data_IF_494960557634
#
_entry.id   IF_494960557634
#
_cell.length_a   1.000
_cell.length_b   1.000
_cell.length_c   1.000
_cell.angle_alpha   90.00
_cell.angle_beta   90.00
_cell.angle_gamma   90.00
#
_symmetry.space_group_name_H-M   'P 1'
#
loop_
_entity.id
_entity.type
_entity.pdbx_description
1 polymer ?
#
# COMPACT_ATOMS: atom_id res chain seq x y z
N UNK A 1 18.59 22.89 -2.08
CA UNK A 1 17.84 22.66 -3.26
C UNK A 1 19.62 23.07 -4.27
N UNK A 2 19.87 23.75 -4.88
CA UNK A 2 20.80 24.20 -6.12
C UNK A 2 21.78 23.20 -6.24
N UNK A 3 23.10 23.31 -4.80
CA UNK A 3 23.88 22.30 -4.58
C UNK A 3 24.35 21.45 -4.92
N UNK A 4 23.07 20.58 -3.90
CA UNK A 4 22.56 19.10 -4.37
C UNK A 4 22.13 18.76 -5.84
N UNK A 5 21.77 19.63 -6.61
CA UNK A 5 21.56 19.16 -8.21
C UNK A 5 22.44 19.51 -9.02
N UNK A 6 23.30 20.13 -8.56
CA UNK A 6 24.15 21.09 -9.69
C UNK A 6 25.40 19.67 -9.07
N UNK A 7 25.70 19.46 -7.84
CA UNK A 7 26.27 18.15 -7.65
C UNK A 7 26.17 17.07 -8.10
N UNK A 8 25.02 16.45 -8.73
CA UNK A 8 24.36 15.43 -9.21
C UNK A 8 24.82 15.45 -10.52
N UNK A 9 24.47 16.46 -11.16
CA UNK A 9 24.55 16.99 -12.46
C UNK A 9 25.73 16.84 -13.10
N UNK A 10 27.31 17.65 -12.41
CA UNK A 10 28.50 17.35 -12.46
C UNK A 10 29.09 15.91 -12.51
N UNK A 11 28.32 15.09 -11.27
CA UNK A 11 29.05 13.65 -11.10
C UNK A 11 28.20 12.59 -12.76
N UNK A 12 27.32 12.86 -13.06
CA UNK A 12 26.21 12.64 -13.90
C UNK A 12 27.15 12.42 -14.59
N UNK A 13 27.45 14.12 -16.03
CA UNK A 13 28.82 14.61 -16.98
C UNK A 13 30.01 14.07 -16.94
N UNK A 14 30.26 13.70 -15.41
CA UNK A 14 31.75 12.79 -15.64
C UNK A 14 31.33 11.23 -15.51
N UNK A 15 30.82 10.50 -16.18
CA UNK A 15 29.99 9.30 -15.95
C UNK A 15 29.73 8.41 -15.22
N UNK A 16 29.19 9.42 -13.93
CA UNK A 16 28.75 8.90 -12.81
C UNK A 16 29.63 8.77 -11.71
N UNK A 17 29.08 8.46 -10.72
CA UNK A 17 29.90 8.26 -9.06
C UNK A 17 28.74 8.76 -7.67
N UNK A 18 29.56 8.95 -7.01
CA UNK A 18 28.78 8.98 -5.46
C UNK A 18 28.92 11.24 -4.91
N UNK A 19 27.53 11.43 -5.01
CA UNK A 19 27.32 12.69 -4.19
C UNK A 19 27.47 12.38 -2.86
N UNK A 20 27.88 13.03 -2.37
CA UNK A 20 28.19 12.79 -0.18
C UNK A 20 27.24 14.19 0.19
N UNK A 21 26.06 13.96 1.01
CA UNK A 21 25.73 14.48 1.73
C UNK A 21 26.41 14.14 3.39
N UNK A 22 27.44 15.64 4.07
CA UNK A 22 27.79 14.96 4.88
C UNK A 22 26.45 15.71 6.41
N UNK A 23 27.28 14.83 6.96
CA UNK A 23 26.52 15.29 8.58
C UNK A 23 25.93 16.71 8.63
N UNK A 24 25.21 16.62 9.40
CA UNK A 24 24.26 18.20 9.59
C UNK A 24 23.41 18.37 8.95
N UNK A 25 22.31 19.86 9.21
CA UNK A 25 21.09 20.00 8.88
C UNK A 25 21.18 20.11 6.80
N UNK A 26 20.45 19.86 6.62
CA UNK A 26 20.21 19.84 5.13
C UNK A 26 19.32 20.47 4.31
N UNK A 27 18.29 21.60 4.50
CA UNK A 27 16.88 22.37 4.58
C UNK A 27 17.27 22.52 2.47
N UNK A 28 16.52 21.95 2.14
CA UNK A 28 15.91 21.45 0.22
C UNK A 28 14.69 21.62 -0.32
N UNK A 29 14.65 21.83 -1.57
CA UNK A 29 13.23 21.68 -2.43
C UNK A 29 13.88 19.91 -2.79
N UNK A 30 13.00 19.90 -3.67
CA UNK A 30 13.13 18.99 -4.48
C UNK A 30 15.02 18.27 -5.37
N UNK A 31 14.88 17.69 -4.90
CA UNK A 31 16.47 16.40 -5.53
C UNK A 31 16.07 15.50 -6.72
N UNK A 32 16.77 15.73 -8.01
CA UNK A 32 16.52 14.95 -8.98
C UNK A 32 18.08 14.18 -9.16
N UNK A 33 17.27 12.72 -8.81
CA UNK A 33 18.59 11.90 -9.40
C UNK A 33 19.38 11.37 -11.21
N UNK A 34 20.03 11.39 -11.38
CA UNK A 34 20.33 10.95 -13.07
C UNK A 34 21.28 9.53 -12.52
N UNK A 35 21.31 9.52 -14.16
CA UNK A 35 21.61 7.93 -14.42
C UNK A 35 23.33 8.01 -13.47
N UNK A 36 23.84 6.48 -13.05
CA UNK A 36 25.09 6.37 -12.75
C UNK A 36 25.70 7.27 -11.25
N UNK A 37 24.20 7.47 -10.82
CA UNK A 37 24.89 8.79 -9.84
C UNK A 37 24.33 8.00 -8.08
N UNK A 38 25.46 7.29 -7.52
CA UNK A 38 25.19 7.46 -5.83
C UNK A 38 24.77 8.44 -5.16
N UNK A 39 23.52 8.88 -4.60
CA UNK A 39 23.51 9.91 -3.45
C UNK A 39 23.59 9.25 -1.73
N UNK A 40 24.78 9.45 -1.69
CA UNK A 40 24.84 8.65 -0.35
C UNK A 40 24.80 10.12 1.18
N UNK A 41 24.52 9.88 1.52
CA UNK A 41 24.43 10.31 3.08
C UNK A 41 25.21 9.64 4.48
N UNK A 42 25.96 10.26 4.93
CA UNK A 42 26.84 10.06 6.47
C UNK A 42 25.79 9.95 7.08
N UNK A 43 26.46 9.23 8.41
CA UNK A 43 25.53 9.09 9.76
C UNK A 43 25.57 10.75 10.21
N UNK A 44 24.12 10.68 10.85
CA UNK A 44 23.95 12.19 11.48
C UNK A 44 23.60 13.34 10.08
N UNK A 45 23.72 12.60 8.82
CA UNK A 45 22.75 14.26 7.75
C UNK A 45 21.27 13.95 8.00
N UNK A 46 21.06 15.14 8.22
CA UNK A 46 18.92 15.17 7.99
C UNK A 46 18.77 16.06 6.67
N UNK A 47 18.69 15.29 5.84
CA UNK A 47 18.09 16.44 5.03
C UNK A 47 16.46 16.36 4.66
N UNK A 48 15.96 17.93 4.69
CA UNK A 48 14.55 18.13 5.57
C UNK A 48 14.30 18.91 4.53
N UNK A 49 13.02 18.41 3.86
CA UNK A 49 12.54 18.96 2.80
C UNK A 49 11.59 20.41 3.04
N UNK A 50 11.95 21.38 2.27
CA UNK A 50 11.11 22.82 2.46
C UNK A 50 10.16 22.70 2.62
N UNK A 51 9.19 23.53 3.76
CA UNK A 51 7.85 23.49 3.82
C UNK A 51 6.83 24.34 2.65
N UNK A 52 7.80 25.40 2.00
CA UNK A 52 7.54 26.32 0.66
C UNK A 52 7.29 25.34 -0.51
N UNK A 53 6.03 25.45 -0.12
CA UNK A 53 5.53 24.38 -1.39
C UNK A 53 5.97 24.86 -3.02
N UNK A 54 6.11 25.83 -3.00
CA UNK A 54 6.25 26.90 -4.32
C UNK A 54 7.66 26.30 -5.10
N UNK A 55 8.77 26.00 -3.81
CA UNK A 55 9.42 25.22 -4.58
C UNK A 55 9.36 23.91 -5.26
N UNK A 56 8.27 23.41 -5.37
CA UNK A 56 7.62 21.77 -6.04
C UNK A 56 7.20 22.21 -7.10
N UNK A 57 7.66 21.84 -8.60
CA UNK A 57 7.02 22.05 -9.48
C UNK A 57 5.60 21.20 -9.95
N UNK A 58 4.35 21.96 -10.49
CA UNK A 58 3.51 20.27 -10.35
C UNK A 58 3.77 20.21 -12.05
N UNK A 59 4.03 18.43 -11.70
CA UNK A 59 4.37 17.84 -12.83
C UNK A 59 3.33 16.96 -13.56
N UNK A 60 3.18 16.46 -15.09
CA UNK A 60 2.50 15.16 -15.13
C UNK A 60 2.80 14.04 -14.64
N UNK A 61 2.72 13.51 -13.95
CA UNK A 61 2.92 12.16 -13.52
C UNK A 61 1.96 10.94 -12.79
N UNK A 62 1.81 9.80 -12.43
CA UNK A 62 0.65 8.87 -11.56
C UNK A 62 1.01 9.14 -9.92
N UNK A 63 -0.57 8.88 -9.83
CA UNK A 63 -0.86 9.02 -8.05
C UNK A 63 -2.27 7.61 -7.92
N UNK A 64 -2.16 6.83 -7.16
CA UNK A 64 -2.74 5.89 -6.82
C UNK A 64 -3.55 5.14 -7.98
N UNK A 65 -2.32 4.84 -8.66
CA UNK A 65 -2.16 4.36 -10.32
C UNK A 65 -2.98 4.80 -11.52
N UNK A 66 -3.38 6.16 -11.26
CA UNK A 66 -4.24 7.12 -12.17
C UNK A 66 -3.41 8.20 -12.88
N UNK A 67 -3.23 8.59 -13.98
CA UNK A 67 -2.09 9.80 -14.89
C UNK A 67 -3.39 11.04 -14.44
N UNK A 68 -2.09 11.75 -13.33
CA UNK A 68 -2.99 13.50 -12.74
C UNK A 68 -1.41 14.30 -13.14
N UNK A 69 -1.95 15.11 -11.93
CA UNK A 69 -0.68 16.56 -12.05
C UNK A 69 -0.69 16.16 -10.47
N UNK A 70 0.83 16.71 -10.03
CA UNK A 70 0.90 16.73 -8.43
C UNK A 70 2.37 17.59 -8.31
N UNK A 71 2.57 17.94 -7.16
CA UNK A 71 3.91 18.50 -6.89
C UNK A 71 4.84 17.75 -7.51
N UNK A 72 6.16 17.99 -7.92
CA UNK A 72 7.58 16.78 -7.88
C UNK A 72 7.54 16.18 -6.69
N UNK A 73 8.38 15.10 -6.74
CA UNK A 73 8.44 14.68 -5.11
C UNK A 73 9.68 15.12 -5.05
N UNK A 74 9.98 15.15 -3.39
CA UNK A 74 11.12 15.47 -2.63
C UNK A 74 12.36 14.94 -3.37
N UNK A 75 11.97 13.98 -3.79
CA UNK A 75 13.03 12.82 -4.28
C UNK A 75 12.48 12.17 -5.45
N UNK A 76 13.33 12.37 -6.68
CA UNK A 76 12.78 12.04 -8.33
C UNK A 76 13.94 11.56 -8.83
N UNK A 77 13.51 10.73 -9.93
CA UNK A 77 14.34 10.04 -10.86
C UNK A 77 13.64 9.64 -12.32
N UNK A 78 13.80 10.00 -13.54
CA UNK A 78 12.80 9.08 -14.80
C UNK A 78 13.94 9.06 -15.43
N UNK A 79 13.51 7.80 -16.40
CA UNK A 79 14.24 6.90 -17.45
C UNK A 79 15.42 6.72 -17.02
N UNK A 80 15.80 6.75 -15.38
CA UNK A 80 17.72 6.79 -15.05
C UNK A 80 18.05 5.41 -14.73
N UNK A 81 19.24 4.95 -15.11
CA UNK A 81 19.80 4.06 -15.42
C UNK A 81 20.83 4.07 -14.19
N UNK A 82 21.07 2.54 -13.14
CA UNK A 82 22.23 2.61 -12.26
C UNK A 82 22.23 4.07 -11.37
N UNK A 83 20.89 3.70 -10.39
CA UNK A 83 21.30 5.21 -9.74
C UNK A 83 21.00 4.37 -7.90
N UNK A 84 21.33 5.05 -7.54
CA UNK A 84 21.32 4.42 -5.40
C UNK A 84 20.85 5.77 -5.06
N UNK A 85 20.40 5.44 -3.51
CA UNK A 85 20.15 6.47 -2.47
C UNK A 85 20.77 5.20 -1.68
N UNK A 86 22.41 5.35 -0.54
CA UNK A 86 22.98 4.88 0.28
C UNK A 86 23.08 5.39 1.55
N UNK A 87 23.96 4.76 2.53
CA UNK A 87 24.46 5.55 3.88
C UNK A 87 22.96 5.52 5.07
N UNK A 88 23.57 6.12 5.73
CA UNK A 88 22.65 6.20 7.34
C UNK A 88 21.82 7.43 7.46
N UNK A 89 21.98 8.60 6.37
CA UNK A 89 21.13 9.52 6.83
C UNK A 89 20.11 9.24 6.76
N UNK A 90 19.47 10.74 7.20
CA UNK A 90 17.34 10.72 7.10
C UNK A 90 16.92 11.72 6.03
N UNK A 91 16.07 11.17 5.25
CA UNK A 91 15.23 12.10 4.45
C UNK A 91 13.97 12.28 5.17
N UNK A 92 13.93 13.51 5.35
CA UNK A 92 12.58 14.14 6.14
C UNK A 92 11.54 14.50 4.88
N UNK A 93 10.18 14.11 4.61
CA UNK A 93 8.96 14.53 3.81
C UNK A 93 8.74 15.75 4.20
N UNK A 94 8.78 16.44 5.77
CA UNK A 94 8.34 17.54 6.24
C UNK A 94 6.52 17.13 5.48
N UNK A 95 6.01 16.28 5.79
CA UNK A 95 4.97 15.90 4.96
C UNK A 95 3.55 16.44 6.32
N UNK A 96 3.72 16.58 7.44
CA UNK A 96 3.16 17.52 8.28
C UNK A 96 2.62 18.74 7.61
N UNK A 97 2.95 19.43 6.67
CA UNK A 97 2.89 20.81 5.92
C UNK A 97 1.77 20.16 5.15
N UNK A 98 1.91 19.14 4.36
CA UNK A 98 0.78 18.97 3.36
C UNK A 98 -0.35 18.55 3.48
N UNK A 99 -0.24 17.32 4.77
CA UNK A 99 -1.39 16.04 5.04
C UNK A 99 -2.54 17.30 5.47
N UNK A 100 -4.24 16.78 5.25
CA UNK A 100 -5.05 17.10 6.60
C UNK A 100 -5.02 16.52 6.76
N UNK A 101 -5.75 16.85 7.86
CA UNK A 101 -5.48 15.97 9.41
C UNK A 101 -6.90 15.98 10.20
N UNK A 102 -7.08 14.67 10.29
CA UNK A 102 -8.73 13.85 11.10
C UNK A 102 -9.01 14.44 12.47
N UNK A 103 -9.52 15.02 12.56
CA UNK A 103 -10.01 15.40 14.06
C UNK A 103 -10.18 14.32 14.79
N UNK A 104 -10.64 13.13 14.70
CA UNK A 104 -10.31 12.12 15.78
C UNK A 104 -9.32 11.38 15.43
N UNK A 105 -7.98 11.57 15.21
CA UNK A 105 -7.14 11.34 15.18
C UNK A 105 -6.01 12.28 16.03
N UNK A 106 -6.77 13.21 16.61
CA UNK A 106 -6.31 14.01 17.73
C UNK A 106 -6.58 14.27 19.22
N UNK A 107 -5.46 14.55 19.84
CA UNK A 107 -6.39 14.93 21.23
C UNK A 107 -7.24 16.39 20.81
N UNK A 108 -8.33 17.17 21.31
CA UNK A 108 -8.53 18.03 21.59
C UNK A 108 -7.74 19.50 21.57
N UNK A 109 -6.65 19.38 22.78
CA UNK A 109 -5.91 19.98 22.69
C UNK A 109 -4.63 20.15 21.29
N UNK A 110 -4.53 19.23 20.59
CA UNK A 110 -3.58 18.88 19.97
C UNK A 110 -4.41 19.79 18.44
N UNK A 111 -5.69 18.98 18.33
CA UNK A 111 -6.95 19.80 17.12
C UNK A 111 -6.94 21.34 16.98
N UNK A 112 -6.93 21.94 18.80
CA UNK A 112 -7.62 23.34 18.96
C UNK A 112 -5.75 24.34 18.06
N UNK A 113 -4.72 23.51 18.67
CA UNK A 113 -3.41 24.12 18.17
C UNK A 113 -3.42 23.85 16.92
N UNK A 114 -3.61 22.93 16.36
CA UNK A 114 -3.62 22.92 14.54
C UNK A 114 -4.62 23.78 13.96
N UNK A 115 -6.00 23.94 14.43
CA UNK A 115 -6.91 25.12 13.86
C UNK A 115 -6.26 26.10 14.30
N UNK A 116 -5.82 26.39 15.10
CA UNK A 116 -4.95 28.16 15.59
C UNK A 116 -4.37 28.15 14.81
N UNK A 117 -3.27 27.15 14.33
CA UNK A 117 -1.59 27.55 13.28
C UNK A 117 -2.16 28.26 11.97
N UNK A 118 -3.69 28.03 11.61
CA UNK A 118 -3.97 28.58 10.67
C UNK A 118 -4.52 27.31 9.19
N UNK A 119 -5.00 27.24 8.32
CA UNK A 119 -5.53 26.07 7.47
C UNK A 119 -6.89 26.51 7.32
N UNK A 120 -7.73 25.31 7.09
CA UNK A 120 -8.98 25.80 7.12
C UNK A 120 -9.76 24.26 7.78
N UNK A 121 -10.77 24.70 8.01
CA UNK A 121 -11.64 23.07 8.35
C UNK A 121 -13.05 22.91 7.88
N UNK A 122 -12.97 21.65 7.29
CA UNK A 122 -14.48 21.43 6.68
C UNK A 122 -16.22 21.73 7.03
N UNK A 123 -17.05 21.51 6.66
CA UNK A 123 -17.89 21.57 6.55
C UNK A 123 -18.65 21.21 7.91
N UNK A 124 -18.21 19.81 7.92
CA UNK A 124 -18.39 18.88 9.41
C UNK A 124 -17.78 19.50 10.21
N UNK A 125 -16.83 19.86 9.93
CA UNK A 125 -15.94 20.16 11.81
C UNK A 125 -15.14 18.67 11.80
N UNK A 126 -14.25 18.20 10.47
CA UNK A 126 -13.86 16.92 11.25
C UNK A 126 -12.16 16.89 10.34
N UNK A 127 -12.23 17.23 9.39
CA UNK A 127 -10.98 17.51 8.82
C UNK A 127 -10.61 19.08 8.61
N UNK A 128 -9.02 19.33 8.66
CA UNK A 128 -8.01 20.31 9.01
C UNK A 128 -7.36 19.79 7.64
N UNK A 129 -7.10 21.01 6.56
CA UNK A 129 -6.68 21.61 5.81
C UNK A 129 -5.50 22.30 5.81
N UNK A 130 -4.20 22.06 4.76
CA UNK A 130 -2.93 23.15 5.36
C UNK A 130 -3.69 24.61 4.60
N UNK A 131 -4.55 24.89 3.41
CA UNK A 131 -5.10 25.61 2.68
C UNK A 131 -6.66 25.68 2.66
N UNK A 132 -7.24 26.64 1.82
CA UNK A 132 -8.47 26.85 1.06
C UNK A 132 -8.22 25.92 -0.25
N UNK A 133 -7.20 25.89 -0.88
CA UNK A 133 -6.67 24.97 -2.07
C UNK A 133 -6.52 23.87 -1.91
N UNK A 134 -6.61 23.33 -0.88
CA UNK A 134 -6.20 22.03 -0.26
C UNK A 134 -7.57 21.46 -0.05
N UNK A 135 -8.57 22.33 0.51
CA UNK A 135 -9.56 22.02 0.59
C UNK A 135 -10.82 21.64 -1.15
N UNK A 136 -10.17 22.78 -1.76
CA UNK A 136 -10.90 22.84 -3.22
C UNK A 136 -10.85 21.56 -3.69
N UNK A 137 -9.28 21.04 -3.96
CA UNK A 137 -8.55 20.00 -4.46
C UNK A 137 -9.25 18.62 -3.58
N UNK A 138 -9.75 18.57 -2.37
CA UNK A 138 -10.64 17.39 -1.82
C UNK A 138 -12.04 17.02 -2.11
N UNK A 139 -12.45 18.18 -2.41
CA UNK A 139 -13.43 18.02 -3.15
C UNK A 139 -13.80 18.10 -4.61
N UNK A 140 -12.89 18.39 -5.12
CA UNK A 140 -12.58 18.07 -6.89
C UNK A 140 -12.06 16.39 -6.86
N UNK A 141 -11.34 15.69 -5.87
CA UNK A 141 -11.12 14.82 -5.67
C UNK A 141 -12.09 13.12 -5.12
N UNK A 142 -13.19 13.74 -4.87
CA UNK A 142 -14.06 13.21 -3.78
C UNK A 142 -14.19 11.71 -4.41
N UNK A 143 -14.67 11.36 -5.75
CA UNK A 143 -15.11 10.37 -6.33
C UNK A 143 -14.24 9.88 -6.82
N UNK A 144 -13.05 10.41 -6.58
CA UNK A 144 -11.43 9.63 -7.36
C UNK A 144 -10.12 9.54 -6.71
N UNK A 145 -10.29 9.56 -4.85
CA UNK A 145 -9.40 9.24 -4.52
C UNK A 145 -8.44 9.92 -4.73
N UNK A 146 -7.82 11.17 -4.01
CA UNK A 146 -7.07 12.06 -3.74
C UNK A 146 -6.31 12.63 -5.82
N UNK A 147 -7.56 12.27 -6.80
CA UNK A 147 -7.10 12.77 -8.20
C UNK A 147 -8.12 13.52 -8.61
N UNK A 148 -7.76 15.30 -8.84
CA UNK A 148 -9.03 15.98 -8.95
C UNK A 148 -9.66 15.48 -10.50
N UNK A 149 -10.45 15.75 -10.48
CA UNK A 149 -11.38 15.64 -11.95
C UNK A 149 -11.74 17.20 -12.34
N UNK A 150 -12.04 17.37 -13.56
CA UNK A 150 -12.73 18.54 -14.20
C UNK A 150 -12.37 18.97 -15.49
N UNK A 151 -12.91 20.21 -16.02
CA UNK A 151 -11.72 21.07 -16.85
C UNK A 151 -10.77 21.51 -16.03
N UNK A 152 -9.89 21.65 -15.80
CA UNK A 152 -9.26 22.15 -15.12
C UNK A 152 -7.89 23.22 -15.77
N UNK A 153 -8.06 24.07 -15.23
CA UNK A 153 -6.87 25.26 -15.61
C UNK A 153 -5.40 25.27 -15.10
N UNK A 154 -4.93 25.72 -15.69
CA UNK A 154 -3.18 25.99 -15.12
C UNK A 154 -3.50 26.52 -13.36
N UNK A 155 -4.03 27.80 -13.68
CA UNK A 155 -4.09 28.53 -12.35
C UNK A 155 -5.09 27.51 -11.25
N UNK A 156 -5.88 26.80 -11.93
CA UNK A 156 -6.79 26.24 -10.90
C UNK A 156 -5.53 24.94 -10.17
N UNK A 157 -4.76 24.30 -10.82
CA UNK A 157 -3.87 23.14 -10.63
C UNK A 157 -2.94 24.10 -9.01
N UNK A 158 -2.89 25.22 -10.05
CA UNK A 158 -1.83 25.90 -9.10
C UNK A 158 -2.62 26.49 -7.95
N UNK A 159 -3.66 26.79 -7.65
CA UNK A 159 -4.62 27.22 -6.70
C UNK A 159 -4.60 25.83 -5.87
N UNK A 160 -4.67 24.52 -5.89
CA UNK A 160 -4.83 23.33 -5.54
C UNK A 160 -2.91 22.93 -5.18
N UNK A 161 -2.59 23.57 -5.06
CA UNK A 161 -1.11 23.33 -5.08
C UNK A 161 -0.87 22.14 -3.70
N UNK A 162 -1.34 22.48 -2.56
CA UNK A 162 -1.12 22.14 -1.50
C UNK A 162 -2.21 20.46 -0.88
N UNK A 163 -3.43 20.45 -1.79
CA UNK A 163 -3.73 19.22 -2.40
C UNK A 163 -2.66 17.96 -2.53
N UNK A 164 -2.02 19.14 -4.25
CA UNK A 164 -1.24 17.55 -4.64
C UNK A 164 0.09 16.85 -4.40
N UNK A 165 -0.29 16.82 -3.20
CA UNK A 165 0.89 16.64 -2.22
C UNK A 165 1.37 15.43 -2.83
N UNK A 166 2.50 15.34 -3.00
CA UNK A 166 4.11 14.25 -3.93
C UNK A 166 4.08 12.97 -2.95
N UNK A 167 4.48 12.21 -3.68
CA UNK A 167 5.08 11.12 -2.69
C UNK A 167 5.91 11.27 -2.47
N UNK A 168 6.98 10.74 -1.66
CA UNK A 168 8.54 11.42 -0.66
C UNK A 168 9.65 10.67 -1.68
N UNK A 169 9.49 9.36 -2.52
CA UNK A 169 10.44 9.26 -3.58
C UNK A 169 10.02 8.46 -4.88
N UNK A 170 9.96 8.93 -5.57
CA UNK A 170 9.31 8.81 -6.88
C UNK A 170 10.35 8.38 -8.04
N UNK A 171 10.88 7.06 -8.44
CA UNK A 171 11.33 6.50 -8.94
C UNK A 171 10.20 6.26 -10.23
N UNK A 172 10.41 6.63 -11.61
CA UNK A 172 9.39 6.11 -13.22
C UNK A 172 10.35 5.51 -14.18
N UNK A 173 10.47 4.39 -14.50
CA UNK A 173 10.99 4.17 -15.30
C UNK A 173 12.45 3.90 -15.49
N UNK A 174 12.85 3.67 -13.66
CA UNK A 174 14.42 2.96 -13.40
C UNK A 174 15.03 2.17 -13.86
N UNK A 175 15.75 1.43 -14.16
CA UNK A 175 16.49 0.18 -14.09
C UNK A 175 17.39 0.43 -13.31
N UNK A 176 18.08 -0.65 -12.62
CA UNK A 176 18.84 -0.99 -11.97
C UNK A 176 18.78 -0.08 -10.30
N UNK A 177 17.76 0.14 -10.08
CA UNK A 177 17.99 1.06 -8.25
C UNK A 177 18.50 0.71 -7.28
N UNK A 178 19.05 1.25 -6.28
CA UNK A 178 19.57 0.61 -5.28
C UNK A 178 19.17 1.55 -3.86
N UNK A 179 18.00 1.30 -2.93
CA UNK A 179 18.29 1.89 -1.76
C UNK A 179 18.97 1.29 -0.54
N UNK A 180 19.60 1.52 0.31
CA UNK A 180 20.59 1.17 1.20
C UNK A 180 20.59 1.96 2.38
N UNK A 181 20.19 1.50 3.14
CA UNK A 181 20.89 1.71 5.23
C UNK A 181 19.94 3.19 4.98
N UNK A 182 19.56 4.04 4.61
CA UNK A 182 18.92 5.21 4.63
C UNK A 182 17.52 4.97 5.40
N UNK A 183 17.00 6.39 5.97
CA UNK A 183 15.82 6.59 6.34
C UNK A 183 14.97 7.19 6.08
N UNK A 184 13.62 7.17 5.47
CA UNK A 184 13.13 7.90 4.88
C UNK A 184 11.63 8.36 6.05
N UNK A 185 11.28 9.46 6.02
CA UNK A 185 10.58 9.67 6.92
C UNK A 185 9.32 11.14 7.08
N UNK A 186 8.36 11.15 7.85
CA UNK A 186 7.15 12.09 7.12
C UNK A 186 6.91 12.28 6.31
N UNK A 187 6.86 11.32 5.33
CA UNK A 187 6.54 11.80 3.68
C UNK A 187 5.00 13.02 3.58
N UNK A 188 5.15 13.57 2.72
CA UNK A 188 3.56 14.31 2.38
C UNK A 188 2.51 12.80 1.86
N UNK A 189 2.72 12.44 1.82
CA UNK A 189 1.84 10.68 0.86
C UNK A 189 2.56 9.35 0.97
N UNK A 190 2.33 8.87 -0.17
CA UNK A 190 3.22 7.79 -0.17
C UNK A 190 4.60 7.98 0.14
N UNK A 191 5.19 6.94 0.56
CA UNK A 191 6.90 7.22 1.04
C UNK A 191 7.74 6.56 -0.22
N UNK A 192 7.65 5.67 -0.28
CA UNK A 192 8.93 5.24 -1.36
C UNK A 192 7.40 4.61 -3.06
N UNK A 193 7.96 4.96 -3.83
CA UNK A 193 7.28 4.69 -4.64
C UNK A 193 7.85 4.47 -6.64
N UNK A 194 8.32 3.61 -6.32
CA UNK A 194 9.30 2.87 -7.52
C UNK A 194 8.05 2.33 -8.68
N UNK A 195 7.95 2.82 -9.92
CA UNK A 195 6.74 3.27 -10.84
C UNK A 195 7.45 2.48 -12.25
N UNK A 196 7.28 1.27 -12.61
CA UNK A 196 7.51 0.74 -14.04
C UNK A 196 9.51 0.86 -13.86
N UNK A 197 9.48 0.31 -12.88
CA UNK A 197 11.02 0.25 -12.66
C UNK A 197 11.61 -0.97 -12.48
N UNK A 198 12.97 -2.02 -13.10
CA UNK A 198 13.26 -2.92 -13.41
C UNK A 198 14.56 -3.16 -12.57
N UNK A 199 14.89 -4.16 -12.11
CA UNK A 199 16.19 -4.92 -10.84
C UNK A 199 16.36 -3.76 -9.76
N UNK A 200 14.75 -3.76 -9.08
CA UNK A 200 15.36 -2.55 -8.09
C UNK A 200 16.12 -3.76 -6.35
N UNK A 201 16.55 -3.33 -5.96
CA UNK A 201 16.60 -3.62 -4.51
C UNK A 201 16.68 -2.46 -3.50
N UNK A 202 15.33 -2.95 -2.10
CA UNK A 202 15.64 -2.14 -1.00
C UNK A 202 16.10 -2.82 -0.21
N UNK A 203 17.55 -2.22 0.55
CA UNK A 203 18.00 -3.24 1.58
C UNK A 203 18.02 -2.52 2.69
N UNK A 204 17.95 -2.75 4.27
CA UNK A 204 18.59 -1.81 5.23
C UNK A 204 17.51 -0.78 5.23
N UNK A 205 16.51 -0.73 4.52
CA UNK A 205 15.83 0.83 4.40
C UNK A 205 15.04 1.00 5.96
N UNK A 206 14.72 2.04 6.39
CA UNK A 206 13.91 2.55 7.40
C UNK A 206 12.67 3.53 6.57
N UNK A 207 11.64 3.07 7.10
CA UNK A 207 10.54 4.14 6.71
C UNK A 207 9.88 4.68 8.01
N UNK A 208 9.59 5.55 8.39
CA UNK A 208 8.70 6.13 9.26
C UNK A 208 7.93 7.06 8.97
N UNK A 209 6.77 6.81 8.90
CA UNK A 209 5.63 7.76 8.65
C UNK A 209 4.60 7.86 10.21
N UNK A 210 4.21 8.62 10.34
CA UNK A 210 3.39 8.81 11.75
C UNK A 210 1.93 7.72 11.05
N UNK A 211 0.99 7.41 12.55
CA UNK A 211 0.45 6.36 12.15
C UNK A 211 -0.99 7.06 11.89
N UNK A 212 -1.32 8.77 11.69
CA UNK A 212 -2.27 9.35 11.46
C UNK A 212 -2.00 9.57 10.52
N UNK A 213 -1.17 9.39 9.39
CA UNK A 213 -0.37 10.09 8.01
C UNK A 213 -1.87 8.98 6.91
N UNK A 214 -2.59 9.94 6.52
CA UNK A 214 -3.20 9.83 5.40
C UNK A 214 -2.51 9.44 4.24
N UNK A 215 -2.45 7.93 3.56
CA UNK A 215 -1.86 7.54 2.50
C UNK A 215 -0.47 7.55 3.24
N UNK A 216 -0.15 7.45 4.22
CA UNK A 216 1.59 7.05 4.54
C UNK A 216 1.63 5.94 4.09
N UNK A 217 1.50 5.15 2.98
CA UNK A 217 1.97 4.09 2.63
C UNK A 217 3.63 3.92 3.12
N UNK A 218 4.34 2.50 3.43
CA UNK A 218 5.91 3.19 3.51
C UNK A 218 6.51 2.37 2.04
N UNK A 219 5.83 1.74 1.33
CA UNK A 219 6.20 1.24 0.06
C UNK A 219 5.30 0.61 -0.95
N UNK A 220 5.26 0.95 -2.09
CA UNK A 220 4.28 1.19 -3.10
C UNK A 220 5.03 0.73 -4.29
N UNK A 221 5.33 -0.56 -4.68
CA UNK A 221 5.86 -0.95 -5.78
C UNK A 221 5.16 -1.14 -6.88
N UNK A 222 4.81 -0.24 -7.92
CA UNK A 222 3.60 -0.67 -8.77
C UNK A 222 4.44 -0.69 -10.42
N UNK A 223 3.62 -1.66 -10.93
CA UNK A 223 3.87 -1.87 -12.35
C UNK A 223 5.78 -2.44 -12.25
N UNK A 224 6.53 -3.05 -11.40
CA UNK A 224 7.94 -3.71 -11.12
C UNK A 224 8.27 -4.57 -11.19
N UNK A 225 9.51 -4.90 -12.08
CA UNK A 225 9.79 -6.08 -12.38
C UNK A 225 11.40 -6.25 -11.84
N UNK A 226 11.49 -7.44 -11.39
CA UNK A 226 12.60 -8.14 -10.39
C UNK A 226 13.46 -7.05 -9.44
N UNK A 227 12.60 -7.35 -8.28
CA UNK A 227 12.74 -6.73 -7.04
C UNK A 227 12.85 -7.32 -5.73
N UNK A 228 14.08 -6.78 -5.62
CA UNK A 228 14.44 -7.52 -3.94
C UNK A 228 14.02 -6.66 -2.71
N UNK A 229 13.25 -6.76 -1.83
CA UNK A 229 12.85 -5.93 -0.41
C UNK A 229 13.24 -6.86 0.57
N UNK A 230 14.67 -6.38 0.82
CA UNK A 230 14.82 -7.20 1.96
C UNK A 230 15.61 -6.60 3.32
N UNK A 231 15.57 -7.14 4.61
CA UNK A 231 16.13 -6.48 6.02
C UNK A 231 15.39 -5.26 6.24
N UNK A 232 14.24 -4.62 5.50
CA UNK A 232 14.01 -3.32 5.88
C UNK A 232 12.98 -3.22 6.99
N UNK A 233 12.58 -1.98 7.77
CA UNK A 233 11.87 -1.34 8.71
C UNK A 233 10.86 -0.65 8.82
N UNK A 234 9.64 -0.81 8.17
CA UNK A 234 8.63 -0.12 7.87
C UNK A 234 7.75 0.60 8.44
N UNK A 235 7.49 1.58 9.10
CA UNK A 235 6.46 1.95 10.00
C UNK A 235 5.54 2.77 9.55
N UNK A 236 3.94 2.63 8.86
CA UNK A 236 3.73 3.16 8.70
C UNK A 236 2.23 3.71 8.87
N UNK A 237 1.94 4.80 8.24
CA UNK A 237 0.20 5.60 8.32
C UNK A 237 -0.94 4.35 7.38
N UNK A 238 -0.45 3.91 6.38
CA UNK A 238 -1.62 3.43 5.36
C UNK A 238 -1.00 1.87 5.22
N UNK A 239 -0.69 1.64 4.08
CA UNK A 239 -0.07 -0.04 3.73
C UNK A 239 1.43 0.02 4.02
N UNK A 240 1.72 -1.28 4.65
CA UNK A 240 3.49 -1.28 5.11
C UNK A 240 3.95 -1.68 3.52
N UNK A 241 4.03 -2.90 2.86
CA UNK A 241 4.68 -3.54 1.80
C UNK A 241 3.58 -3.43 0.70
N UNK A 242 3.06 -2.77 0.11
CA UNK A 242 2.15 -2.92 -0.96
C UNK A 242 2.64 -2.91 -2.75
N UNK A 243 1.86 -4.24 -3.00
CA UNK A 243 2.19 -4.30 -4.65
C UNK A 243 1.12 -3.74 -5.23
N UNK A 244 1.42 -3.11 -6.30
CA UNK A 244 0.44 -2.27 -7.29
C UNK A 244 1.23 -2.34 -8.81
N UNK A 245 -0.49 -2.11 -9.35
CA UNK A 245 -0.03 -2.53 -10.90
C UNK A 245 -1.06 -1.30 -12.04
N UNK A 246 -1.49 -0.19 -11.15
CA UNK A 246 -2.41 0.68 -12.22
C UNK A 246 -3.17 0.77 -11.68
N UNK A 247 -4.39 1.44 -12.09
CA UNK A 247 -6.08 1.70 -11.64
C UNK A 247 -6.80 1.33 -12.80
N UNK A 248 -7.96 0.45 -12.63
CA UNK A 248 -9.01 0.29 -13.41
C UNK A 248 -8.62 0.51 -15.09
N UNK A 249 -9.51 1.20 -15.81
CA UNK A 249 -8.43 0.86 -17.48
C UNK A 249 -7.47 1.46 -17.22
N UNK A 250 -6.69 2.55 -17.03
CA UNK A 250 -5.95 3.28 -17.30
C UNK A 250 -4.69 2.14 -16.66
N UNK A 251 -4.79 1.49 -15.77
CA UNK A 251 -3.75 0.34 -15.32
C UNK A 251 -3.97 -0.86 -16.37
N UNK A 252 -5.18 -1.17 -16.93
CA UNK A 252 -5.19 -2.23 -17.90
C UNK A 252 -4.64 -2.18 -19.26
N UNK A 253 -4.62 -1.24 -19.70
CA UNK A 253 -4.43 -0.21 -20.74
C UNK A 253 -2.76 -0.09 -20.64
N UNK A 254 -2.27 0.24 -19.26
CA UNK A 254 -0.46 0.15 -19.29
C UNK A 254 -0.37 -0.95 -19.33
N UNK A 255 -0.63 -2.07 -18.58
CA UNK A 255 -0.44 -3.51 -19.09
C UNK A 255 0.79 -4.20 -18.54
N UNK A 256 1.39 -3.21 -17.41
CA UNK A 256 2.73 -3.59 -17.05
C UNK A 256 2.22 -4.33 -15.65
N UNK A 257 2.71 -5.62 -15.55
CA UNK A 257 1.92 -6.20 -14.05
C UNK A 257 3.57 -5.98 -13.00
N UNK A 258 3.27 -5.94 -11.84
CA UNK A 258 3.85 -6.34 -10.47
C UNK A 258 4.72 -7.66 -10.74
N UNK A 259 5.40 -7.95 -10.74
CA UNK A 259 6.48 -9.50 -10.91
C UNK A 259 7.70 -9.70 -10.51
N UNK A 260 8.08 -11.01 -10.38
CA UNK A 260 9.35 -11.38 -10.08
C UNK A 260 9.79 -11.14 -8.79
N UNK A 261 9.31 -10.44 -7.67
CA UNK A 261 9.25 -9.92 -6.64
C UNK A 261 9.85 -10.85 -5.48
N UNK A 262 10.62 -10.63 -5.00
CA UNK A 262 10.79 -11.09 -3.67
C UNK A 262 11.02 -10.30 -2.19
N UNK A 263 10.09 -10.24 -1.03
CA UNK A 263 10.22 -9.81 0.16
C UNK A 263 10.39 -10.39 0.99
N UNK A 264 11.56 -10.30 1.94
CA UNK A 264 12.06 -11.01 2.99
C UNK A 264 12.90 -10.53 3.96
N UNK A 265 12.36 -10.85 5.22
CA UNK A 265 13.34 -10.72 6.77
C UNK A 265 12.80 -9.00 6.90
N UNK A 266 11.97 -8.35 6.60
CA UNK A 266 10.99 -7.70 6.51
C UNK A 266 10.08 -7.26 8.36
N UNK A 267 10.71 -5.96 9.16
CA UNK A 267 9.78 -5.66 9.65
C UNK A 267 8.65 -4.88 9.63
N UNK A 268 7.03 -4.83 9.44
CA UNK A 268 6.00 -3.90 9.64
C UNK A 268 5.64 -3.70 10.43
N UNK A 269 5.63 -2.20 11.26
CA UNK A 269 4.83 -1.84 12.19
C UNK A 269 3.80 -1.02 12.52
N UNK A 270 2.49 -0.64 12.61
CA UNK A 270 1.40 -0.36 12.50
C UNK A 270 1.28 -0.49 10.71
N UNK A 271 0.34 0.59 10.29
CA UNK A 271 -0.24 0.65 9.01
C UNK A 271 -1.49 -0.47 8.90
N UNK A 272 -2.49 0.20 7.92
CA UNK A 272 -3.53 -0.48 7.28
C UNK A 272 -3.25 -2.14 6.79
N UNK A 273 -1.96 -2.46 6.34
CA UNK A 273 -1.83 -3.90 5.70
C UNK A 273 -0.24 -4.00 6.32
N UNK A 274 0.24 -5.47 6.41
CA UNK A 274 2.24 -5.38 6.60
C UNK A 274 2.28 -6.23 5.19
N UNK A 275 1.64 -7.09 4.38
CA UNK A 275 2.07 -7.30 3.02
C UNK A 275 0.35 -6.78 2.28
N UNK A 276 0.29 -6.80 1.53
CA UNK A 276 -0.61 -5.62 0.51
C UNK A 276 -0.66 -6.13 -0.92
N UNK A 277 -1.69 -6.41 -1.45
CA UNK A 277 -1.95 -6.59 -3.26
C UNK A 277 -3.37 -5.66 -3.11
N UNK A 278 -2.58 -4.75 -4.19
CA UNK A 278 -3.74 -3.76 -4.77
C UNK A 278 -3.91 -2.34 -3.38
N UNK A 279 -5.37 -2.21 -3.84
CA UNK A 279 -6.30 -2.65 -4.88
C UNK A 279 -6.26 -2.29 -6.04
N UNK A 280 -5.05 -1.34 -6.36
CA UNK A 280 -4.89 -1.03 -7.44
C UNK A 280 -3.98 -2.03 -8.25
N UNK A 281 -4.15 -2.97 -8.94
CA UNK A 281 -3.64 -4.12 -9.10
C UNK A 281 -4.26 -4.64 -10.76
N UNK A 282 -4.44 -3.44 -11.53
CA UNK A 282 -5.52 -3.86 -12.69
C UNK A 282 -4.40 -4.18 -13.85
N UNK A 283 -3.12 -3.80 -14.02
CA UNK A 283 -1.87 -4.46 -14.81
C UNK A 283 -1.58 -5.81 -14.28
N UNK A 284 -2.11 -6.41 -13.30
CA UNK A 284 -1.92 -8.10 -12.80
C UNK A 284 -0.60 -8.23 -12.18
N UNK A 285 -0.42 -8.92 -11.17
CA UNK A 285 0.31 -9.24 -10.48
C UNK A 285 1.15 -10.49 -10.37
N UNK A 286 2.00 -10.80 -10.54
CA UNK A 286 2.67 -12.44 -10.98
C UNK A 286 3.63 -12.99 -9.99
N UNK A 287 4.04 -13.80 -9.81
CA UNK A 287 5.23 -14.51 -9.15
C UNK A 287 5.75 -13.78 -8.05
N UNK A 288 5.19 -13.48 -6.87
CA UNK A 288 5.58 -13.02 -5.64
C UNK A 288 6.23 -14.08 -4.95
N UNK A 289 7.32 -13.79 -3.72
CA UNK A 289 7.97 -14.60 -3.02
C UNK A 289 7.87 -13.64 -1.36
N UNK A 290 7.14 -14.34 -0.18
CA UNK A 290 7.17 -13.19 0.79
C UNK A 290 8.11 -14.35 1.68
N UNK A 291 8.61 -14.15 2.64
CA UNK A 291 9.41 -14.62 3.24
C UNK A 291 9.37 -14.18 4.29
N UNK A 292 9.36 -15.26 5.55
CA UNK A 292 10.13 -14.55 7.20
C UNK A 292 9.86 -13.18 7.37
N UNK A 293 9.10 -12.59 7.14
CA UNK A 293 8.75 -11.50 7.57
C UNK A 293 7.39 -11.29 9.00
N UNK A 294 7.60 -10.36 9.63
CA UNK A 294 7.09 -9.60 11.05
C UNK A 294 5.76 -8.51 10.73
N UNK A 295 4.80 -8.76 11.32
CA UNK A 295 3.91 -7.47 11.36
C UNK A 295 3.50 -7.60 12.86
N UNK A 296 3.34 -6.41 13.12
CA UNK A 296 3.12 -5.98 14.51
C UNK A 296 2.17 -4.94 14.72
N UNK A 297 0.88 -4.85 15.02
CA UNK A 297 0.11 -3.81 15.22
C UNK A 297 -0.44 -3.62 13.97
N UNK A 298 -0.61 -3.79 12.90
CA UNK A 298 -0.98 -3.59 11.44
C UNK A 298 -2.26 -3.86 11.53
N UNK A 299 -3.40 -2.80 11.01
CA UNK A 299 -4.69 -3.67 11.14
C UNK A 299 -5.23 -4.80 10.63
N UNK A 300 -4.54 -5.48 9.56
CA UNK A 300 -4.29 -6.16 8.70
C UNK A 300 -3.40 -6.91 8.67
N UNK A 301 -3.10 -7.95 8.61
CA UNK A 301 -1.28 -8.59 8.42
C UNK A 301 -1.15 -9.13 7.22
N UNK A 302 -1.95 -10.04 6.04
CA UNK A 302 -2.13 -10.21 4.50
C UNK A 302 -3.18 -9.88 4.29
N UNK A 303 -3.04 -8.73 3.10
CA UNK A 303 -4.09 -8.38 2.72
C UNK A 303 -4.36 -8.41 1.00
N UNK A 304 -5.47 -8.94 0.76
CA UNK A 304 -5.54 -9.08 -0.91
C UNK A 304 -6.76 -8.30 -1.17
N UNK A 305 -6.86 -7.43 -1.77
CA UNK A 305 -7.68 -5.80 -2.14
C UNK A 305 -8.02 -6.04 -3.37
N UNK A 306 -9.25 -5.98 -3.70
CA UNK A 306 -9.79 -5.21 -5.18
C UNK A 306 -11.17 -4.79 -5.49
N UNK A 307 -11.98 -4.84 -6.26
CA UNK A 307 -13.34 -4.52 -6.64
C UNK A 307 -13.36 -4.20 -8.34
N UNK A 308 -15.13 -4.77 -8.42
CA UNK A 308 -15.27 -4.57 -9.46
C UNK A 308 -14.59 -3.33 -10.58
N UNK A 309 -14.52 -3.15 -11.93
CA UNK A 309 -13.50 -2.15 -12.28
C UNK A 309 -12.43 -2.10 -12.40
N UNK A 310 -11.49 -2.91 -11.58
CA UNK A 310 -9.80 -3.13 -11.15
C UNK A 310 -9.78 -3.88 -12.50
N UNK A 311 -10.58 -4.81 -13.02
CA UNK A 311 -9.86 -6.32 -13.45
C UNK A 311 -8.67 -7.01 -13.29
N UNK A 312 -7.56 -7.34 -14.19
CA UNK A 312 -6.71 -7.68 -13.45
C UNK A 312 -6.34 -9.12 -13.11
N UNK A 313 -5.01 -9.63 -13.24
CA UNK A 313 -4.95 -11.26 -12.69
C UNK A 313 -3.72 -10.76 -11.56
N UNK A 314 -4.25 -11.58 -10.48
CA UNK A 314 -3.17 -11.95 -9.09
C UNK A 314 -2.84 -12.77 -9.45
N UNK A 315 -1.89 -13.80 -9.60
CA UNK A 315 -1.42 -15.20 -9.09
C UNK A 315 -0.23 -15.57 -8.74
N UNK A 316 0.31 -16.83 -8.58
CA UNK A 316 1.70 -17.36 -8.22
C UNK A 316 2.46 -16.27 -7.22
N UNK A 317 1.69 -16.59 -5.96
CA UNK A 317 2.28 -15.92 -5.04
C UNK A 317 2.48 -16.86 -4.00
N UNK A 318 3.59 -16.83 -3.30
CA UNK A 318 3.98 -17.65 -2.40
C UNK A 318 4.42 -17.03 -1.22
N UNK A 319 3.48 -17.23 -0.47
CA UNK A 319 3.85 -16.61 1.12
C UNK A 319 3.98 -17.91 2.40
N UNK A 320 5.34 -17.78 3.33
CA UNK A 320 6.02 -18.04 4.43
C UNK A 320 6.72 -17.88 5.23
N UNK A 321 6.95 -18.19 6.61
CA UNK A 321 7.33 -17.78 7.26
C UNK A 321 6.78 -16.23 8.03
N UNK A 322 5.67 -16.14 8.13
CA UNK A 322 4.97 -15.20 8.53
C UNK A 322 4.80 -15.08 10.18
N UNK A 323 5.32 -14.15 10.86
CA UNK A 323 4.87 -14.24 12.10
C UNK A 323 3.94 -12.41 12.40
N UNK A 324 3.24 -12.31 13.33
CA UNK A 324 1.89 -11.57 13.32
C UNK A 324 1.24 -11.36 14.98
N UNK A 325 1.49 -9.94 15.41
CA UNK A 325 1.24 -9.86 16.86
C UNK A 325 0.02 -8.44 16.72
N UNK A 326 -1.14 -8.55 17.55
CA UNK A 326 -1.70 -8.02 17.87
C UNK A 326 -2.15 -7.28 16.33
N UNK A 327 -3.15 -8.11 16.01
CA UNK A 327 -3.46 -7.35 14.10
C UNK A 327 -5.12 -7.52 14.37
N UNK A 328 -5.69 -5.75 14.95
CA UNK A 328 -7.00 -5.69 15.13
C UNK A 328 -8.55 -6.05 14.41
N UNK A 329 -7.92 -6.14 12.96
CA UNK A 329 -8.67 -7.04 11.83
C UNK A 329 -8.49 -8.30 11.53
N UNK A 330 -7.96 -8.54 10.51
CA UNK A 330 -8.09 -9.69 9.79
C UNK A 330 -6.21 -10.58 9.80
N UNK A 331 -5.93 -11.48 10.41
CA UNK A 331 -4.67 -11.71 9.79
C UNK A 331 -4.43 -12.28 8.15
N UNK A 332 -5.03 -12.66 7.68
CA UNK A 332 -5.30 -12.69 6.29
C UNK A 332 -6.82 -12.24 5.57
N UNK A 333 -6.68 -11.73 4.49
CA UNK A 333 -7.70 -11.46 4.00
C UNK A 333 -7.62 -11.25 2.64
N UNK A 334 -8.85 -11.77 1.80
CA UNK A 334 -8.98 -11.27 0.43
C UNK A 334 -10.59 -10.83 0.35
N UNK A 335 -10.37 -9.57 -0.16
CA UNK A 335 -11.63 -8.82 -0.31
C UNK A 335 -11.51 -8.11 -1.68
N UNK A 336 -12.75 -8.62 -2.49
CA UNK A 336 -13.00 -8.61 -3.98
C UNK A 336 -14.45 -7.28 -4.03
N UNK A 337 -14.20 -6.99 -2.86
CA UNK A 337 -15.52 -5.33 -2.49
C UNK A 337 -15.03 -4.27 -1.79
N UNK A 338 -13.29 -4.04 -2.03
CA UNK A 338 -12.89 -3.01 -1.44
C UNK A 338 -13.10 -1.90 -1.80
N UNK A 339 -13.66 -0.57 -0.46
CA UNK A 339 -14.66 0.37 -1.01
C UNK A 339 -15.95 0.33 -1.36
N UNK A 340 -16.41 -0.94 -1.53
CA UNK A 340 -18.02 -1.17 -1.49
C UNK A 340 -18.39 -1.88 -0.99
N UNK A 341 -19.65 -2.17 -0.47
CA UNK A 341 -20.44 -2.75 0.65
C UNK A 341 -20.38 -4.68 -0.13
N UNK A 342 -19.74 -5.19 1.02
CA UNK A 342 -19.78 -7.16 0.06
C UNK A 342 -21.29 -7.44 1.17
N UNK A 343 -20.93 -8.63 0.96
CA UNK A 343 -21.82 -9.44 1.64
C UNK A 343 -21.55 -10.01 3.11
N UNK A 344 -21.95 -9.45 4.16
CA UNK A 344 -21.46 -9.83 5.10
C UNK A 344 -20.68 -8.25 6.07
N UNK A 345 -20.02 -7.66 4.94
CA UNK A 345 -19.52 -6.20 5.72
C UNK A 345 -20.46 -5.60 6.79
N UNK A 346 -21.68 -5.29 6.50
CA UNK A 346 -22.66 -4.39 7.13
C UNK A 346 -23.52 -5.33 8.05
N UNK A 347 -23.46 -5.38 9.29
CA UNK A 347 -24.53 -6.18 10.20
C UNK A 347 -26.00 -5.48 10.19
N UNK A 348 -25.86 -4.62 9.77
CA UNK A 348 -27.33 -3.74 9.53
C UNK A 348 -28.09 -4.19 8.38
N UNK A 349 -27.28 -4.56 7.12
CA UNK A 349 -28.01 -4.91 5.80
C UNK A 349 -28.70 -5.74 5.94
N UNK A 350 -30.41 -5.38 5.73
CA UNK A 350 -31.10 -6.23 5.27
C UNK A 350 -30.66 -7.49 4.50
N UNK A 351 -31.37 -9.20 4.90
CA UNK A 351 -30.47 -10.23 4.06
C UNK A 351 -31.20 -9.88 3.01
N UNK A 352 -31.96 -8.88 3.02
CA UNK A 352 -33.17 -8.66 1.28
C UNK A 352 -32.54 -8.14 -0.05
N UNK A 353 -31.54 -7.15 0.37
CA UNK A 353 -30.76 -6.77 -0.94
C UNK A 353 -29.79 -6.95 -1.22
N UNK A 354 -29.59 -8.98 -1.07
CA UNK A 354 -28.83 -9.57 -2.23
C UNK A 354 -28.59 -8.92 -3.42
N UNK A 355 -28.06 -9.16 -4.34
CA UNK A 355 -27.79 -8.89 -5.73
C UNK A 355 -28.22 -9.92 -6.24
N UNK A 356 -29.44 -9.39 -6.97
CA UNK A 356 -30.62 -10.65 -7.44
C UNK A 356 -29.89 -11.29 -9.06
N UNK A 357 -29.34 -10.45 -9.18
CA UNK A 357 -28.32 -10.71 -10.85
C UNK A 357 -26.83 -10.65 -10.80
N UNK A 358 -26.44 -11.94 -10.95
CA UNK A 358 -24.71 -12.32 -10.92
C UNK A 358 -24.54 -11.20 -12.01
N UNK A 359 -23.67 -10.52 -12.38
CA UNK A 359 -23.32 -9.63 -13.17
C UNK A 359 -21.76 -10.65 -14.34
N UNK A 360 -22.12 -10.51 -15.31
CA UNK A 360 -21.52 -11.28 -16.29
C UNK A 360 -20.08 -10.87 -16.06
N UNK A 361 -18.63 -11.72 -16.15
CA UNK A 361 -17.36 -11.61 -15.97
C UNK A 361 -17.00 -10.69 -17.12
N UNK A 362 -16.08 -9.35 -17.04
CA UNK A 362 -15.83 -8.43 -18.02
C UNK A 362 -14.23 -8.71 -17.75
N UNK A 363 -13.52 -7.45 -18.68
CA UNK A 363 -11.54 -7.62 -18.10
C UNK A 363 -12.11 -6.57 -16.57
N UNK A 364 -13.09 -6.07 -16.39
CA UNK A 364 -13.05 -5.34 -15.16
C UNK A 364 -13.12 -6.26 -13.86
N UNK A 365 -13.69 -7.36 -14.40
CA UNK A 365 -13.59 -8.37 -13.37
C UNK A 365 -12.24 -8.93 -13.15
N UNK A 366 -11.70 -8.42 -11.69
CA UNK A 366 -10.18 -8.93 -10.81
C UNK A 366 -10.31 -10.43 -10.78
N UNK A 367 -9.06 -11.10 -11.44
CA UNK A 367 -8.89 -12.19 -10.97
C UNK A 367 -8.31 -13.01 -10.04
N UNK A 368 -8.23 -13.42 -8.78
CA UNK A 368 -7.37 -14.21 -7.65
C UNK A 368 -7.21 -15.48 -7.59
N UNK A 369 -5.76 -16.13 -7.94
CA UNK A 369 -5.63 -17.37 -8.38
C UNK A 369 -4.30 -18.03 -7.76
N UNK A 370 -4.27 -19.30 -7.38
CA UNK A 370 -2.93 -19.34 -7.53
C UNK A 370 -2.40 -19.02 -6.32
N UNK A 371 -2.25 -19.04 -4.97
CA UNK A 371 -2.00 -18.38 -4.12
C UNK A 371 -1.53 -19.75 -2.54
N UNK A 372 -0.28 -19.59 -2.60
CA UNK A 372 0.18 -20.12 -1.66
C UNK A 372 1.03 -19.97 -0.11
N UNK A 373 0.04 -20.12 0.97
CA UNK A 373 0.35 -19.37 2.13
C UNK A 373 0.93 -20.71 3.00
N UNK A 374 2.14 -20.74 3.54
CA UNK A 374 2.55 -21.51 4.59
C UNK A 374 3.23 -21.03 5.98
N UNK A 375 3.12 -21.99 7.24
CA UNK A 375 4.01 -21.56 8.43
C UNK A 375 3.36 -19.89 8.64
N UNK A 376 2.41 -19.86 9.00
CA UNK A 376 2.18 -18.91 9.69
C UNK A 376 1.36 -18.60 11.15
N UNK A 377 2.22 -17.88 11.83
CA UNK A 377 1.94 -17.69 13.30
C UNK A 377 1.35 -15.92 13.34
N UNK A 378 0.19 -16.00 14.30
CA UNK A 378 -0.51 -14.88 14.51
C UNK A 378 -0.97 -14.83 16.17
N UNK A 379 -0.76 -13.87 17.02
CA UNK A 379 -0.83 -13.70 18.64
C UNK A 379 -2.28 -12.71 18.81
N UNK A 380 -3.30 -12.93 18.74
CA UNK A 380 -4.16 -11.83 18.69
C UNK A 380 -4.76 -11.24 17.39
N UNK A 381 -5.86 -11.49 17.30
CA UNK A 381 -6.57 -10.96 15.92
C UNK A 381 -7.92 -11.06 15.94
N UNK A 382 -8.69 -10.18 15.18
CA UNK A 382 -10.25 -9.73 15.10
C UNK A 382 -11.18 -10.87 14.60
N UNK A 383 -10.13 -11.16 12.87
CA UNK A 383 -10.98 -12.68 12.66
C UNK A 383 -9.56 -13.50 11.93
N UNK A 384 -9.48 -14.48 12.15
CA UNK A 384 -8.44 -15.58 11.42
C UNK A 384 -7.65 -15.19 9.95
N UNK A 385 -9.41 -15.88 8.96
CA UNK A 385 -9.09 -15.45 7.67
C UNK A 385 -9.86 -15.70 7.49
N UNK A 386 -10.52 -14.07 6.29
CA UNK A 386 -11.91 -13.88 5.67
C UNK A 386 -11.17 -14.08 3.94
N UNK A 387 -12.44 -14.66 3.38
CA UNK A 387 -12.42 -14.61 2.12
C UNK A 387 -13.59 -13.88 1.59
N UNK A 388 -13.88 -12.68 1.23
CA UNK A 388 -14.94 -11.96 0.11
C UNK A 388 -14.79 -12.77 -1.05
N UNK A 389 -15.13 -13.01 -1.72
CA UNK A 389 -15.09 -13.30 -3.50
C UNK A 389 -16.20 -12.79 -3.87
N UNK A 390 -16.17 -12.85 -5.55
CA UNK A 390 -16.76 -12.08 -6.44
C UNK A 390 -18.02 -13.63 -6.68
N UNK A 391 -19.24 -13.62 -6.79
CA UNK A 391 -19.84 -15.23 -7.38
C UNK A 391 -20.06 -15.01 -8.50
N UNK A 392 -19.76 -13.88 -9.65
CA UNK A 392 -19.13 -14.11 -11.09
C UNK A 392 -17.93 -15.06 -11.09
N UNK A 393 -16.95 -14.26 -10.30
CA UNK A 393 -15.76 -14.84 -10.07
C UNK A 393 -15.13 -14.94 -8.65
N UNK A 394 -15.19 -16.25 -8.71
CA UNK A 394 -14.83 -17.18 -7.38
C UNK A 394 -13.20 -16.65 -7.02
N UNK A 395 -12.50 -16.66 -5.67
CA UNK A 395 -11.21 -16.49 -5.16
C UNK A 395 -11.12 -17.87 -5.58
N UNK A 396 -9.61 -18.23 -6.31
CA UNK A 396 -9.66 -20.02 -7.06
C UNK A 396 -8.26 -20.46 -6.28
N UNK A 397 -8.35 -21.49 -5.84
CA UNK A 397 -6.88 -22.60 -5.74
C UNK A 397 -6.28 -21.66 -4.87
N UNK A 398 -6.68 -21.68 -3.85
CA UNK A 398 -5.80 -21.02 -2.36
C UNK A 398 -5.31 -22.32 -1.55
N UNK A 399 -3.99 -22.29 -1.34
CA UNK A 399 -3.42 -23.43 -0.51
C UNK A 399 -3.12 -22.22 0.71
N UNK A 400 -3.47 -23.10 1.97
CA UNK A 400 -2.97 -22.65 3.54
C UNK A 400 -2.47 -24.40 4.02
N UNK A 401 -1.28 -24.04 4.35
CA UNK A 401 -0.59 -24.86 5.11
C UNK A 401 0.07 -24.75 6.52
N UNK A 402 0.06 -25.02 7.75
CA UNK A 402 0.33 -24.36 8.98
C UNK A 402 -0.10 -23.00 9.48
N UNK A 403 -1.05 -22.88 9.82
CA UNK A 403 -2.04 -21.88 9.97
C UNK A 403 -2.29 -21.69 11.52
N UNK A 404 -1.26 -21.09 12.17
CA UNK A 404 -1.76 -21.20 13.98
C UNK A 404 -2.42 -19.49 14.20
N UNK A 405 -3.47 -19.26 14.55
CA UNK A 405 -4.10 -18.00 14.75
C UNK A 405 -4.21 -18.27 16.45
N UNK A 406 -3.86 -17.51 17.29
CA UNK A 406 -4.18 -17.57 18.96
C UNK A 406 -4.93 -16.36 19.28
N UNK A 407 -6.05 -16.34 19.75
CA UNK A 407 -6.55 -15.21 20.44
C UNK A 407 -7.11 -14.63 19.36
N UNK A 408 -7.83 -15.07 18.84
CA UNK A 408 -8.89 -14.78 18.00
C UNK A 408 -10.49 -14.12 18.28
N UNK A 409 -11.15 -13.35 17.70
CA UNK A 409 -12.17 -12.49 17.91
C UNK A 409 -12.83 -13.78 17.45
N UNK A 410 -13.09 -14.03 16.21
CA UNK A 410 -13.77 -14.87 14.83
C UNK A 410 -12.52 -15.38 14.13
N UNK A 411 -13.16 -16.95 13.74
CA UNK A 411 -12.47 -17.95 13.04
C UNK A 411 -11.97 -17.67 11.38
N UNK A 412 -12.01 -18.85 10.81
CA UNK A 412 -12.31 -18.57 9.42
C UNK A 412 -13.66 -18.06 8.95
N UNK A 413 -13.20 -17.25 7.88
CA UNK A 413 -15.16 -17.04 6.82
C UNK A 413 -14.57 -17.28 5.37
N UNK A 414 -14.71 -18.46 4.63
CA UNK A 414 -15.11 -18.60 3.19
C UNK A 414 -16.56 -18.06 2.35
N UNK A 415 -16.41 -17.29 2.13
CA UNK A 415 -16.96 -17.11 0.85
C UNK A 415 -16.89 -16.17 -0.59
N UNK A 416 -17.34 -17.30 -1.22
CA UNK A 416 -17.07 -17.07 -2.88
C UNK A 416 -15.92 -17.69 -3.29
N UNK A 417 -15.49 -18.80 -2.91
CA UNK A 417 -13.86 -19.16 -3.31
C UNK A 417 -14.41 -20.80 -3.51
N UNK A 418 -12.94 -21.19 -4.38
CA UNK A 418 -13.43 -22.41 -5.04
C UNK A 418 -11.79 -22.88 -5.22
N UNK A 419 -11.72 -24.59 -4.74
CA UNK A 419 -10.29 -24.90 -4.57
C UNK A 419 -9.34 -24.67 -3.64
N UNK A 420 -9.96 -24.28 -2.31
CA UNK A 420 -9.25 -23.77 -1.22
C UNK A 420 -9.20 -25.20 -0.57
N UNK A 421 -7.35 -25.15 -0.12
CA UNK A 421 -6.70 -26.22 0.61
C UNK A 421 -6.06 -25.86 1.54
N UNK A 422 -6.68 -26.19 2.95
CA UNK A 422 -6.83 -25.52 4.15
C UNK A 422 -5.99 -27.41 5.09
N UNK A 423 -4.51 -27.35 5.05
CA UNK A 423 -3.97 -28.27 6.00
C UNK A 423 -3.00 -28.07 7.13
N UNK A 424 -3.24 -28.34 8.09
CA UNK A 424 -3.30 -27.58 9.68
C UNK A 424 -2.93 -26.86 10.15
N UNK A 425 -4.52 -26.26 10.06
CA UNK A 425 -4.63 -25.21 10.72
C UNK A 425 -5.26 -25.29 12.32
N UNK A 426 -4.72 -24.06 13.00
CA UNK A 426 -5.42 -23.98 14.26
C UNK A 426 -5.62 -22.33 14.30
N UNK A 427 -6.81 -22.89 15.05
CA UNK A 427 -7.41 -21.63 15.52
C UNK A 427 -8.27 -21.49 16.98
N UNK A 428 -7.53 -20.71 18.01
CA UNK A 428 -7.87 -20.64 19.05
C UNK A 428 -8.62 -19.12 19.13
N UNK A 429 -9.95 -20.07 19.46
CA UNK A 429 -11.17 -18.40 19.71
C UNK A 429 -11.21 -18.01 21.13
N UNK A 430 -11.38 -16.60 21.46
CA UNK A 430 -11.34 -15.43 22.64
C UNK A 430 -12.44 -16.25 23.13
N UNK A 431 -13.53 -16.59 22.27
CA UNK A 431 -14.89 -17.39 23.00
C UNK A 431 -14.97 -18.49 22.53
N UNK A 432 -15.79 -19.48 23.17
CA UNK A 432 -16.14 -20.82 22.84
C UNK A 432 -16.96 -20.60 21.46
N UNK A 433 -16.78 -21.50 20.25
CA UNK A 433 -17.46 -21.28 19.74
C UNK A 433 -17.10 -22.05 17.97
N UNK A 434 -17.81 -21.95 16.85
CA UNK A 434 -17.66 -22.76 15.46
C UNK A 434 -16.34 -21.52 14.88
N UNK A 435 -15.59 -21.91 14.25
CA UNK A 435 -14.20 -21.71 13.65
C UNK A 435 -13.79 -21.61 12.58
N UNK A 436 -14.99 -22.31 11.81
CA UNK A 436 -14.89 -21.84 10.59
C UNK A 436 -16.49 -22.51 10.13
N UNK A 437 -16.71 -21.14 8.83
CA UNK A 437 -17.85 -20.83 8.58
C UNK A 437 -17.58 -21.10 6.78
N UNK A 438 -18.28 -21.50 5.86
CA UNK A 438 -18.31 -21.74 4.62
C UNK A 438 -19.62 -21.28 3.93
N UNK A 439 -19.69 -20.31 3.06
CA UNK A 439 -20.94 -20.17 2.26
C UNK A 439 -20.19 -19.59 0.26
N UNK A 440 -21.27 -20.58 -0.19
CA UNK A 440 -20.55 -20.51 -1.83
C UNK A 440 -19.55 -20.81 -2.56
N UNK A 441 -19.01 -21.76 -1.58
CA UNK A 441 -17.79 -22.50 -1.69
C UNK A 441 -18.01 -23.50 -2.84
N UNK A 442 -16.99 -24.09 -3.33
CA UNK A 442 -16.77 -25.51 -3.83
C UNK A 442 -15.69 -26.37 -3.96
N UNK A 443 -14.85 -27.45 -4.04
CA UNK A 443 -13.95 -28.25 -3.80
C UNK A 443 -13.03 -27.49 -2.70
N UNK A 444 -13.26 -27.76 -1.33
CA UNK A 444 -12.90 -27.43 -0.44
C UNK A 444 -12.54 -28.53 0.44
N UNK A 445 -10.86 -28.75 0.52
CA UNK A 445 -10.10 -29.97 1.43
C UNK A 445 -9.65 -29.60 2.76
N UNK A 446 -10.26 -29.90 3.72
CA UNK A 446 -9.59 -30.03 5.22
C UNK A 446 -8.40 -31.44 5.61
N UNK A 447 -7.48 -31.48 5.92
CA UNK A 447 -6.14 -32.19 6.06
C UNK A 447 -6.79 -33.34 4.87
N UNK A 448 -7.02 -33.28 4.20
CA UNK A 448 -7.19 -34.01 3.01
C UNK A 448 -8.13 -34.63 2.82
N UNK A 449 -9.35 -34.16 4.01
CA UNK A 449 -10.84 -34.57 3.63
C UNK A 449 -11.52 -33.48 2.91
N UNK A 450 -12.16 -34.09 1.70
CA UNK A 450 -12.59 -33.32 0.56
C UNK A 450 -14.53 -33.11 1.26
N UNK A 451 -14.79 -31.33 1.07
CA UNK A 451 -16.14 -30.87 1.75
C UNK A 451 -16.84 -30.74 0.11
N UNK A 452 -18.11 -31.72 -0.03
CA UNK A 452 -19.35 -31.11 -1.08
C UNK A 452 -19.34 -29.82 -0.99
N UNK A 453 -20.14 -29.40 -1.89
CA UNK A 453 -20.61 -28.13 -2.67
C UNK A 453 -21.56 -27.25 -1.58
N UNK A 454 -21.17 -25.93 -1.18
CA UNK A 454 -21.40 -25.61 0.04
C UNK A 454 -22.43 -24.17 -0.60
N UNK A 455 -23.44 -24.44 -0.69
CA UNK A 455 -24.24 -22.96 -0.86
C UNK A 455 -24.61 -22.03 -0.16
N UNK A 456 -25.77 -21.03 -0.67
CA UNK A 456 -25.80 -19.75 0.26
C UNK A 456 -26.20 -20.11 1.81
N UNK A 457 -27.39 -20.84 1.97
CA UNK A 457 -27.27 -20.99 3.59
C UNK A 457 -25.79 -21.54 4.26
N UNK A 458 -25.06 -21.78 3.82
CA UNK A 458 -23.43 -21.98 4.35
C UNK A 458 -23.21 -23.50 5.37
N UNK A 459 -22.15 -23.47 5.87
CA UNK A 459 -21.99 -24.85 6.70
C UNK A 459 -21.13 -23.84 7.75
N UNK A 460 -20.94 -24.23 9.24
CA UNK A 460 -20.18 -23.85 10.48
C UNK A 460 -19.64 -25.34 10.90
N UNK A 461 -18.04 -25.23 10.88
CA UNK A 461 -17.38 -26.23 11.11
C UNK A 461 -16.60 -26.11 12.48
N UNK A 462 -15.85 -26.72 13.37
CA UNK A 462 -14.36 -26.82 13.58
C UNK A 462 -13.15 -27.47 12.88
N UNK A 463 -12.58 -26.51 12.96
CA UNK A 463 -11.01 -27.71 12.64
C UNK A 463 -10.55 -28.94 13.64
#
# INVERSE_FOLDING_TARGET
TKAINDAIQQVNAKGGGKVIIPEGLWLTGPIELLSNVNLYTEKNALVLFSADHSLYPIINTSFEGLETRRCQSPISARNAENIAITGHGVFDGNGDTWRPTKKDKLTEGQWKKLVASGGVVDADGRIWYPSEGALKGAILSKDNFNVPRGELTDSDWDYMRDWLRPVLLSFIKCNKVLLEGATFKNSPSWCLHPLSCENITINKVTVSNPWYSQNGDALDLESCNKALIINNSFDAGDDGICIKSGKDEQGRKRGEPCQNVIVMNNTVLHGHGGFVVGSEMSGGVNNIYVDNCTFMGTDVGLRFKSNRGRGGLVENIYISNINMINIPNEALIFNLYYGGKGRGEDPNQDEKKAETTIPPVTEETPIFRNIFIKDVTCNGAGRAVFFNGLPEMRIKNINMENIVVSNAKEGVVLSEADEVNMKNIKIELLKSGKNLKMQNVSNVTIDGKNHAEIGAQGEELNF
#
